data_IF_940097910765
#
_entry.id   IF_940097910765
#
_cell.length_a   1.000
_cell.length_b   1.000
_cell.length_c   1.000
_cell.angle_alpha   90.00
_cell.angle_beta   90.00
_cell.angle_gamma   90.00
#
_symmetry.space_group_name_H-M   'P 1'
#
loop_
_entity.id
_entity.type
_entity.pdbx_description
1 polymer ?
#
# COMPACT_ATOMS: atom_id res chain seq x y z
N UNK A 1 -0.36 -13.91 -11.25
CA UNK A 1 -1.38 -13.52 -10.64
C UNK A 1 -1.32 -12.50 -10.09
N UNK A 2 -1.87 -11.40 -10.01
CA UNK A 2 -2.18 -10.05 -9.39
C UNK A 2 -2.18 -10.56 -7.28
N UNK A 3 -1.38 -10.29 -6.77
CA UNK A 3 -1.29 -10.61 -5.03
C UNK A 3 -2.11 -8.97 -5.29
N UNK A 4 -3.62 -8.75 -4.25
CA UNK A 4 -3.93 -7.96 -3.84
C UNK A 4 -4.05 -7.56 -2.39
N UNK A 5 -3.20 -6.54 -2.00
CA UNK A 5 -2.81 -6.20 -1.15
C UNK A 5 -4.62 -6.24 0.15
N UNK A 6 -4.16 -5.96 1.29
CA UNK A 6 -5.18 -5.45 2.47
C UNK A 6 -5.71 -4.18 1.95
N UNK A 7 -7.29 -4.05 1.81
CA UNK A 7 -7.55 -2.73 1.69
C UNK A 7 -7.20 -1.62 2.86
N UNK A 8 -7.03 -0.31 2.43
CA UNK A 8 -6.86 0.75 3.25
C UNK A 8 -8.44 0.99 3.81
N UNK A 9 -8.26 2.00 5.03
CA UNK A 9 -7.25 2.57 5.74
C UNK A 9 -6.25 1.44 6.63
N UNK A 10 -4.65 1.59 6.47
CA UNK A 10 -3.67 0.76 7.64
C UNK A 10 -3.31 2.41 8.61
N UNK A 11 -3.66 1.78 9.61
CA UNK A 11 -3.39 2.49 10.74
C UNK A 11 -2.38 1.94 12.07
N UNK A 12 -1.16 2.87 12.90
CA UNK A 12 -0.09 2.63 13.66
C UNK A 12 -1.04 2.02 15.05
N UNK A 13 -0.61 0.62 14.93
CA UNK A 13 -1.23 -0.81 16.30
C UNK A 13 -0.92 0.10 17.01
N UNK A 14 -1.61 -0.85 17.98
CA UNK A 14 -1.32 -0.36 19.60
C UNK A 14 -0.41 -0.50 20.18
N UNK A 15 0.52 -1.85 20.08
CA UNK A 15 1.35 -2.74 20.51
C UNK A 15 2.73 -2.60 19.83
N UNK A 16 3.96 -3.43 20.25
CA UNK A 16 4.70 -3.72 19.54
C UNK A 16 4.89 -3.38 17.98
N UNK A 17 5.40 -1.86 17.64
CA UNK A 17 4.92 -1.20 16.41
C UNK A 17 4.86 -1.70 15.40
N UNK A 18 3.50 -2.62 15.26
CA UNK A 18 2.70 -2.22 14.43
C UNK A 18 2.14 -1.57 13.57
N UNK A 19 1.47 -2.13 12.51
CA UNK A 19 0.33 -1.11 11.53
C UNK A 19 -0.70 -2.10 11.07
N UNK A 20 -1.23 -1.45 11.25
CA UNK A 20 -2.77 -2.88 11.08
C UNK A 20 -3.71 -2.27 10.25
N UNK A 21 -5.07 -3.39 9.77
CA UNK A 21 -6.10 -2.70 9.20
C UNK A 21 -7.11 -2.51 10.26
N UNK A 22 -8.14 -2.30 9.73
CA UNK A 22 -9.72 -2.71 10.23
C UNK A 22 -10.30 -3.94 9.87
N UNK A 23 -9.99 -3.93 8.80
CA UNK A 23 -10.42 -5.18 8.15
C UNK A 23 -9.79 -6.65 8.56
N UNK A 24 -10.30 -7.87 8.27
CA UNK A 24 -9.43 -8.99 8.20
C UNK A 24 -8.28 -9.00 7.21
N UNK A 25 -7.48 -9.36 7.73
CA UNK A 25 -6.35 -9.68 6.54
C UNK A 25 -6.11 -10.96 5.94
N UNK A 26 -5.29 -11.12 4.81
CA UNK A 26 -5.10 -12.46 4.45
C UNK A 26 -7.20 -13.65 4.73
N UNK A 27 -8.04 -13.07 4.35
CA UNK A 27 -9.58 -13.31 4.24
C UNK A 27 -9.12 -13.80 5.69
N UNK A 28 -8.86 -13.71 7.05
CA UNK A 28 -9.56 -14.11 7.88
C UNK A 28 -8.50 -15.06 8.45
N UNK A 29 -7.46 -15.36 7.73
CA UNK A 29 -6.06 -16.39 8.36
C UNK A 29 -5.53 -16.54 9.21
N UNK A 30 -4.90 -14.80 9.19
CA UNK A 30 -4.30 -13.91 9.77
C UNK A 30 -4.63 -13.26 10.73
N UNK A 31 -5.81 -13.83 11.78
CA UNK A 31 -6.36 -12.80 12.28
C UNK A 31 -6.10 -12.88 14.13
N UNK A 32 -4.98 -13.50 14.30
CA UNK A 32 -4.66 -13.66 15.87
C UNK A 32 -4.26 -12.39 16.01
N UNK A 33 -4.48 -12.30 18.23
CA UNK A 33 -3.91 -11.51 18.75
C UNK A 33 -4.65 -9.67 18.31
N UNK A 34 -5.86 -9.90 17.20
CA UNK A 34 -6.16 -8.48 16.95
C UNK A 34 -6.54 -7.70 17.94
N UNK A 35 -7.17 -7.83 19.77
CA UNK A 35 -7.14 -7.13 20.73
C UNK A 35 -5.49 -6.56 21.26
N UNK A 36 -4.67 -7.62 21.08
CA UNK A 36 -3.17 -6.94 21.46
C UNK A 36 -2.28 -5.76 20.38
N UNK A 37 -2.85 -6.49 18.88
CA UNK A 37 -2.36 -5.02 18.52
C UNK A 37 -3.32 -4.08 18.23
N UNK A 38 -4.10 -3.96 18.61
CA UNK A 38 -5.82 -3.21 18.83
C UNK A 38 -5.51 -2.86 17.17
N UNK A 39 -5.97 -4.42 15.81
CA UNK A 39 -6.53 -4.04 14.82
C UNK A 39 -5.36 -5.69 14.05
N UNK A 40 -6.27 -5.99 13.07
CA UNK A 40 -5.58 -6.95 11.98
C UNK A 40 -4.30 -7.19 11.68
N UNK A 41 -3.54 -8.02 12.08
CA UNK A 41 -1.80 -7.34 11.83
C UNK A 41 -1.53 -7.36 10.63
N UNK A 42 -0.69 -6.24 9.76
CA UNK A 42 -0.72 -5.77 8.62
C UNK A 42 1.24 -6.36 8.47
N UNK A 43 1.69 -5.43 9.55
CA UNK A 43 3.43 -5.28 9.96
C UNK A 43 3.65 -5.46 11.28
N UNK A 44 4.82 -5.46 12.22
CA UNK A 44 4.72 -5.41 13.21
C UNK A 44 6.29 -5.50 13.46
N UNK A 45 7.14 -5.03 14.76
CA UNK A 45 8.62 -4.80 14.72
C UNK A 45 9.25 -3.58 14.12
N UNK A 46 8.14 -2.85 14.13
CA UNK A 46 8.64 -1.46 12.89
C UNK A 46 9.13 -0.29 13.29
N UNK A 47 10.23 -0.03 13.45
CA UNK A 47 10.96 1.03 13.89
C UNK A 47 9.99 2.46 13.83
N UNK A 48 9.94 3.43 14.33
CA UNK A 48 9.41 4.57 15.18
C UNK A 48 8.69 4.94 13.45
N UNK A 49 10.18 5.75 13.33
CA UNK A 49 10.69 6.75 11.85
C UNK A 49 9.77 6.36 10.97
N UNK A 50 9.40 4.74 10.53
CA UNK A 50 8.84 4.29 9.23
C UNK A 50 7.99 3.63 9.34
N UNK A 51 6.74 3.41 10.22
CA UNK A 51 5.36 3.17 11.02
C UNK A 51 4.52 3.92 10.07
N UNK A 52 4.84 5.82 10.14
CA UNK A 52 3.78 6.40 9.16
C UNK A 52 3.92 6.05 7.73
N UNK A 53 5.38 5.83 6.95
CA UNK A 53 5.44 5.66 5.65
C UNK A 53 4.32 4.40 5.19
N UNK A 54 4.51 3.41 6.11
CA UNK A 54 4.02 2.15 6.12
C UNK A 54 2.63 2.01 5.94
N UNK A 55 2.23 2.92 7.31
CA UNK A 55 0.25 2.89 7.34
C UNK A 55 0.17 3.84 6.01
N UNK A 56 0.45 4.45 5.56
CA UNK A 56 0.05 5.40 4.20
C UNK A 56 0.57 4.42 3.39
N UNK A 57 0.72 3.73 3.00
CA UNK A 57 1.11 2.56 1.67
C UNK A 57 -0.06 2.49 1.00
N UNK A 58 -1.34 2.36 1.11
CA UNK A 58 -2.55 2.36 0.69
C UNK A 58 -2.79 3.59 0.02
N UNK A 59 -2.95 4.34 0.50
CA UNK A 59 -3.05 5.90 0.46
C UNK A 59 -2.31 6.35 -0.74
N UNK A 60 -0.45 6.15 -0.79
CA UNK A 60 0.43 6.52 -1.95
C UNK A 60 0.42 5.97 -2.87
N UNK A 61 -0.11 4.22 -2.54
CA UNK A 61 -0.81 3.34 -3.90
C UNK A 61 -1.35 4.23 -4.72
N UNK A 62 -3.04 4.42 -4.28
CA UNK A 62 -4.19 4.85 -4.95
C UNK A 62 -3.64 6.80 -5.29
N UNK A 63 -3.09 7.32 -4.64
CA UNK A 63 -2.59 8.52 -4.99
C UNK A 63 -1.56 8.91 -6.30
N UNK A 64 -0.77 7.63 -6.70
CA UNK A 64 -0.02 7.38 -7.74
C UNK A 64 -0.82 7.02 -8.76
N UNK A 65 -1.49 6.06 -8.91
CA UNK A 65 -2.45 5.38 -9.86
C UNK A 65 -3.16 6.31 -10.10
N UNK A 66 -3.89 7.23 -9.63
CA UNK A 66 -4.58 8.41 -10.16
C UNK A 66 -3.53 9.52 -10.80
N UNK A 67 -2.40 9.79 -10.33
CA UNK A 67 -1.35 10.33 -11.14
C UNK A 67 -1.15 9.86 -12.05
N UNK A 68 -0.49 8.75 -12.05
CA UNK A 68 -0.22 8.20 -13.62
C UNK A 68 -1.41 8.20 -14.45
N UNK A 69 -2.70 7.84 -14.18
CA UNK A 69 -3.82 8.11 -15.01
C UNK A 69 -4.40 9.39 -15.60
N UNK A 70 -3.99 10.59 -14.85
CA UNK A 70 -4.05 11.46 -15.18
C UNK A 70 -2.76 12.03 -16.37
N UNK A 71 -1.53 11.90 -15.93
CA UNK A 71 -0.45 12.08 -17.22
C UNK A 71 -0.85 11.12 -18.55
N UNK A 72 -1.34 9.87 -18.03
CA UNK A 72 -2.21 9.27 -19.66
C UNK A 72 -3.04 9.76 -20.48
N UNK A 73 -4.14 10.37 -19.63
CA UNK A 73 -5.05 11.53 -20.47
C UNK A 73 -4.38 12.39 -20.95
N UNK A 74 -3.40 13.26 -20.06
CA UNK A 74 -3.56 14.65 -20.15
C UNK A 74 -2.26 14.93 -21.45
N UNK A 75 -1.46 13.90 -21.91
CA UNK A 75 -0.29 13.83 -23.08
C UNK A 75 -1.18 13.63 -24.15
N UNK A 76 0.08 14.60 -25.07
CA UNK A 76 -0.59 14.37 -26.33
C UNK A 76 -0.73 12.61 -27.11
N UNK A 77 -1.36 12.61 -28.12
CA UNK A 77 -1.11 11.01 -28.84
C UNK A 77 -0.02 11.15 -29.38
N UNK A 78 0.81 9.56 -29.01
CA UNK A 78 2.21 9.41 -29.41
C UNK A 78 3.19 10.23 -29.07
N UNK A 79 3.00 11.04 -27.78
CA UNK A 79 4.25 11.23 -26.99
C UNK A 79 4.55 10.19 -25.74
N UNK A 80 5.89 9.72 -25.85
CA UNK A 80 6.42 8.28 -24.65
C UNK A 80 6.44 8.67 -23.48
N UNK A 81 6.21 7.96 -22.91
CA UNK A 81 6.28 7.86 -20.98
C UNK A 81 7.60 8.36 -20.64
N UNK A 82 7.33 9.75 -19.72
CA UNK A 82 8.55 10.29 -19.20
C UNK A 82 9.09 8.79 -18.29
N UNK A 83 10.06 9.43 -17.74
CA UNK A 83 11.14 8.85 -16.55
C UNK A 83 10.12 8.86 -15.41
N UNK A 84 9.37 9.54 -15.05
CA UNK A 84 8.70 9.80 -13.66
C UNK A 84 7.90 8.70 -14.00
N UNK A 85 6.89 8.85 -15.04
CA UNK A 85 5.95 7.79 -15.24
C UNK A 85 6.67 5.97 -14.77
N UNK A 86 7.69 5.58 -16.03
CA UNK A 86 8.16 4.57 -16.17
C UNK A 86 8.54 4.00 -14.57
N UNK A 87 8.99 4.83 -13.17
CA UNK A 87 9.05 4.64 -12.54
C UNK A 87 7.57 4.23 -11.57
N UNK A 88 6.62 5.41 -11.88
CA UNK A 88 5.62 4.88 -11.57
C UNK A 88 4.98 3.51 -11.46
N UNK A 89 5.10 3.48 -12.96
CA UNK A 89 4.55 2.28 -13.62
C UNK A 89 5.35 1.03 -12.99
N UNK A 90 6.80 1.00 -12.39
CA UNK A 90 7.21 -0.22 -11.84
C UNK A 90 7.01 -0.08 -10.50
N UNK A 91 6.57 0.87 -9.33
CA UNK A 91 6.59 0.98 -8.24
C UNK A 91 4.81 0.69 -7.79
N UNK A 92 3.93 0.56 -9.02
CA UNK A 92 2.85 0.23 -8.43
C UNK A 92 2.71 -1.26 -9.21
N UNK A 93 3.13 -1.62 -10.33
CA UNK A 93 3.72 -3.06 -10.54
C UNK A 93 4.11 -3.79 -9.11
N UNK A 94 5.34 -3.27 -8.68
CA UNK A 94 6.10 -3.89 -7.17
C UNK A 94 4.79 -3.58 -6.20
N UNK A 95 4.18 -2.79 -6.10
CA UNK A 95 2.95 -3.24 -5.53
C UNK A 95 1.52 -3.72 -5.26
N UNK A 96 1.57 -4.50 -6.48
CA UNK A 96 0.33 -4.93 -6.33
C UNK A 96 0.80 -6.85 -7.00
N UNK A 97 1.83 -6.74 -6.37
CA UNK A 97 3.02 -8.05 -6.37
C UNK A 97 3.07 -8.78 -8.15
N UNK A 98 2.94 -8.36 -9.48
CA UNK A 98 3.27 -8.26 -10.22
C UNK A 98 4.93 -8.70 -11.26
N UNK A 99 5.36 -8.22 -10.23
CA UNK A 99 7.16 -7.77 -10.49
C UNK A 99 7.61 -9.26 -10.45
#
# INVERSE_FOLDING_TARGET
MTTKHTPGPWRIGKSYGAVVADVPVNNGDDNDHVEAYGGHLIAESIAVCNRPLIAAAPELLEALEKLNAAYDRLKPPGYPKTDGQKLADAAIAKARGSQ
#
